data_IF_004338656077
#
_entry.id   IF_004338656077
#
_cell.length_a   1.000
_cell.length_b   1.000
_cell.length_c   1.000
_cell.angle_alpha   90.00
_cell.angle_beta   90.00
_cell.angle_gamma   90.00
#
_symmetry.space_group_name_H-M   'P 1'
#
loop_
_entity.id
_entity.type
_entity.pdbx_description
1 polymer ?
#
# COMPACT_ATOMS: atom_id res chain seq x y z
N UNK A 1 26.28 -30.45 12.00
CA UNK A 1 27.33 -29.48 12.68
C UNK A 1 26.82 -28.35 11.61
N UNK A 2 25.50 -27.39 12.98
CA UNK A 2 25.07 -26.21 13.18
C UNK A 2 26.11 -24.86 12.73
N UNK A 3 25.69 -24.20 12.10
CA UNK A 3 26.22 -22.98 12.04
C UNK A 3 26.31 -22.00 13.61
N UNK A 4 27.38 -20.96 13.64
CA UNK A 4 27.70 -20.62 14.51
C UNK A 4 26.60 -19.25 15.37
N UNK A 5 26.35 -19.21 16.41
CA UNK A 5 25.40 -18.06 16.96
C UNK A 5 25.81 -16.60 16.09
N UNK A 6 24.81 -16.22 14.87
CA UNK A 6 24.68 -15.40 14.33
C UNK A 6 25.00 -14.13 15.06
N UNK A 7 26.53 -12.99 14.62
CA UNK A 7 26.46 -12.11 15.26
C UNK A 7 25.40 -11.12 14.70
N UNK A 8 25.20 -10.40 16.18
CA UNK A 8 24.37 -9.60 16.77
C UNK A 8 24.93 -8.22 16.56
N UNK A 9 24.40 -7.40 15.33
CA UNK A 9 24.49 -6.39 15.22
C UNK A 9 24.03 -5.05 15.64
N UNK A 10 24.13 -4.30 16.92
CA UNK A 10 23.29 -3.58 17.73
C UNK A 10 22.85 -2.34 16.72
N UNK A 11 22.94 -1.96 15.52
CA UNK A 11 22.58 -1.26 14.54
C UNK A 11 21.20 -1.86 14.08
N UNK A 12 21.63 -2.98 13.79
CA UNK A 12 20.59 -3.82 12.79
C UNK A 12 19.33 -4.26 13.89
N UNK A 13 19.33 -4.45 15.17
CA UNK A 13 18.72 -4.75 16.00
C UNK A 13 17.81 -3.53 16.19
N UNK A 14 18.37 -2.31 16.65
CA UNK A 14 17.77 -0.83 16.76
C UNK A 14 16.85 -0.86 15.41
N UNK A 15 17.11 -1.11 14.09
CA UNK A 15 16.31 -0.40 12.89
C UNK A 15 15.79 -1.57 12.89
N UNK A 16 15.37 -2.97 13.44
CA UNK A 16 14.52 -3.66 13.52
C UNK A 16 13.23 -2.89 14.47
N UNK A 17 13.37 -2.90 15.87
CA UNK A 17 12.70 -2.44 16.31
C UNK A 17 12.51 -1.35 16.34
N UNK A 18 12.89 -0.10 15.48
CA UNK A 18 11.98 1.32 14.79
C UNK A 18 10.95 1.30 14.09
N UNK A 19 11.03 -0.44 13.74
CA UNK A 19 10.13 -0.38 12.60
C UNK A 19 8.94 -1.24 12.79
N UNK A 20 8.90 -2.05 13.87
CA UNK A 20 8.24 -2.64 14.61
C UNK A 20 7.12 -1.46 15.67
N UNK A 21 8.04 -0.48 15.98
CA UNK A 21 7.59 0.20 16.73
C UNK A 21 6.58 1.58 16.02
N UNK A 22 7.20 1.43 15.11
CA UNK A 22 6.81 2.97 13.99
C UNK A 22 5.06 3.55 14.42
N UNK A 23 4.58 2.21 14.51
CA UNK A 23 2.89 2.08 14.77
C UNK A 23 2.71 3.33 16.15
N UNK A 24 3.22 2.79 17.05
CA UNK A 24 2.97 3.73 18.41
C UNK A 24 3.63 5.02 18.81
N UNK A 25 4.54 5.78 17.32
CA UNK A 25 5.00 7.04 17.32
C UNK A 25 4.29 7.81 16.23
N UNK A 26 3.46 7.02 15.87
CA UNK A 26 2.60 8.13 14.47
C UNK A 26 1.80 8.88 14.68
N UNK A 27 2.07 10.13 13.85
CA UNK A 27 1.56 11.05 14.11
C UNK A 27 0.36 11.82 12.59
N UNK A 28 -0.67 11.77 12.72
CA UNK A 28 -0.95 12.53 11.64
C UNK A 28 -0.20 13.85 11.06
N UNK A 29 0.51 13.98 9.96
CA UNK A 29 0.53 15.70 9.81
C UNK A 29 0.27 15.67 8.41
N UNK A 30 0.41 16.96 7.90
CA UNK A 30 0.20 17.38 6.29
C UNK A 30 0.54 16.22 5.34
N UNK A 31 1.79 15.87 6.07
CA UNK A 31 2.30 15.06 4.48
C UNK A 31 1.98 13.21 4.91
N UNK A 32 1.50 12.88 6.02
CA UNK A 32 1.27 11.58 6.17
C UNK A 32 -0.17 11.64 5.88
N UNK A 33 -1.31 12.78 6.15
CA UNK A 33 -2.20 13.04 5.24
C UNK A 33 -2.87 13.00 4.19
N UNK A 34 -1.96 13.54 3.36
CA UNK A 34 -1.48 13.40 1.94
C UNK A 34 -1.32 11.96 1.11
N UNK A 35 -0.25 11.48 1.69
CA UNK A 35 0.06 9.90 1.42
C UNK A 35 -0.72 9.14 1.26
N UNK A 36 -1.24 9.29 2.83
CA UNK A 36 -3.31 8.15 2.96
C UNK A 36 -4.21 8.30 2.42
N UNK A 37 -4.56 9.91 1.73
CA UNK A 37 -5.21 10.48 0.98
C UNK A 37 -5.47 9.55 -0.45
N UNK A 38 -4.07 10.26 -0.72
CA UNK A 38 -3.74 9.44 -1.93
C UNK A 38 -3.33 7.99 -2.01
N UNK A 39 -3.06 7.37 -1.30
CA UNK A 39 -2.74 5.86 -1.61
C UNK A 39 -4.26 4.99 -1.06
N UNK A 40 -4.62 5.51 0.07
CA UNK A 40 -6.09 4.96 0.15
C UNK A 40 -7.48 5.20 -0.68
N UNK A 41 -7.27 5.94 -0.61
CA UNK A 41 -8.34 7.03 -1.68
C UNK A 41 -8.72 7.34 -3.22
N UNK A 42 -7.84 7.61 -3.09
CA UNK A 42 -7.32 8.27 -5.11
C UNK A 42 -7.01 7.43 -6.05
N UNK A 43 -6.12 6.72 -5.65
CA UNK A 43 -5.79 5.26 -6.76
C UNK A 43 -6.61 4.43 -6.72
N UNK A 44 -7.30 3.72 -5.58
CA UNK A 44 -8.55 2.79 -5.25
C UNK A 44 -9.38 3.13 -6.36
N UNK A 45 -10.30 4.57 -5.86
CA UNK A 45 -11.38 5.47 -6.87
C UNK A 45 -10.76 5.51 -8.24
N UNK A 46 -10.08 5.57 -8.42
CA UNK A 46 -9.56 6.05 -9.78
C UNK A 46 -9.24 4.57 -11.11
N UNK A 47 -8.44 3.49 -10.41
CA UNK A 47 -8.82 2.31 -11.16
C UNK A 47 -9.69 1.56 -11.33
N UNK A 48 -11.06 1.65 -9.90
CA UNK A 48 -12.41 1.45 -10.06
C UNK A 48 -12.56 2.25 -11.01
N UNK A 49 -13.08 3.14 -10.96
CA UNK A 49 -13.44 4.45 -12.29
C UNK A 49 -13.18 3.78 -13.78
N UNK A 50 -11.98 3.78 -13.77
CA UNK A 50 -11.41 3.41 -15.37
C UNK A 50 -11.66 1.82 -15.33
N UNK A 51 -11.35 0.40 -14.78
CA UNK A 51 -12.33 -0.29 -14.87
C UNK A 51 -13.74 -0.47 -15.16
N UNK A 52 -14.55 0.46 -14.62
CA UNK A 52 -15.92 0.23 -14.41
C UNK A 52 -16.46 0.68 -16.20
N UNK A 53 -15.35 1.78 -16.37
CA UNK A 53 -15.68 2.46 -18.01
C UNK A 53 -15.08 1.38 -18.53
N UNK A 54 -14.04 0.65 -18.63
CA UNK A 54 -13.68 -0.05 -20.22
C UNK A 54 -14.51 -1.46 -19.49
N UNK A 55 -14.58 -1.78 -18.69
CA UNK A 55 -15.12 -3.32 -18.38
C UNK A 55 -16.66 -3.33 -19.14
N UNK A 56 -17.24 -2.26 -18.79
CA UNK A 56 -18.88 -2.48 -18.87
C UNK A 56 -18.50 -1.82 -20.83
N UNK A 57 -17.44 -1.36 -21.28
CA UNK A 57 -17.62 -1.02 -22.32
C UNK A 57 -16.58 -2.10 -23.54
N UNK A 58 -16.30 -3.01 -22.95
CA UNK A 58 -15.84 -4.59 -23.54
C UNK A 58 -16.88 -5.60 -23.27
N UNK A 59 -18.06 -5.39 -22.62
CA UNK A 59 -18.91 -6.26 -22.30
C UNK A 59 -20.42 -6.11 -23.58
N UNK A 60 -20.13 -7.70 -24.05
CA UNK A 60 -20.62 -8.73 -24.91
C UNK A 60 -22.21 -7.74 -25.31
N UNK A 61 -22.87 -7.39 -24.32
CA UNK A 61 -24.12 -6.36 -24.28
C UNK A 61 -24.13 -5.33 -25.14
N UNK A 62 -23.01 -4.54 -25.21
CA UNK A 62 -22.83 -2.89 -25.73
C UNK A 62 -23.05 -3.30 -26.81
N UNK A 63 -22.85 -4.60 -27.55
CA UNK A 63 -22.87 -4.55 -28.91
C UNK A 63 -23.97 -4.78 -29.72
N UNK A 64 -25.23 -4.88 -28.85
CA UNK A 64 -26.55 -5.35 -28.71
C UNK A 64 -27.91 -4.26 -28.68
N UNK A 65 -27.07 -2.85 -29.51
CA UNK A 65 -28.27 -1.89 -29.66
C UNK A 65 -28.60 -2.10 -30.94
N UNK A 66 -29.53 -1.76 -31.28
CA UNK A 66 -30.37 -1.93 -32.96
C UNK A 66 -29.65 -0.71 -33.77
#
# INVERSE_FOLDING_TARGET
MGHGPLKIDPAIERFNTMREDAYLNFRWTNRTVRTAVLGLVVVPAAVYYLADKYYVRGHPTSLRRP
#
